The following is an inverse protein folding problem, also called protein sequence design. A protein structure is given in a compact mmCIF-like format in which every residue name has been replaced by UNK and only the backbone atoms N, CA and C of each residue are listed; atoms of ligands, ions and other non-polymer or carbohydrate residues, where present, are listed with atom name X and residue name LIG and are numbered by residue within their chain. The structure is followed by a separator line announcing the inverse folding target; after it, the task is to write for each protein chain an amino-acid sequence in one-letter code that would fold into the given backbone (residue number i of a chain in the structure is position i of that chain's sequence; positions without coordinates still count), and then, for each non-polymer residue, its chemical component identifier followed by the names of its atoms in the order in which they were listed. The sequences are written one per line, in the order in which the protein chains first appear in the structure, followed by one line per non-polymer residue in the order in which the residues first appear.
data_IF_455139059348
#
_entry.id   IF_455139059348
#
_cell.length_a   1.000
_cell.length_b   1.000
_cell.length_c   1.000
_cell.angle_alpha   90.00
_cell.angle_beta   90.00
_cell.angle_gamma   90.00
#
_symmetry.space_group_name_H-M   'P 1'
#
loop_
_entity.id
_entity.type
_entity.pdbx_description
1 polymer ?
#
# COMPACT_ATOMS: atom_id res chain seq x y z
N UNK A 1 2.04 -4.25 -20.29
CA UNK A 1 3.12 -3.36 -20.10
C UNK A 1 3.34 -2.65 -18.56
N UNK A 2 2.26 -1.96 -18.08
CA UNK A 2 2.19 -2.06 -16.81
C UNK A 2 2.62 -2.77 -15.76
N UNK A 3 2.24 -3.97 -15.48
CA UNK A 3 3.02 -5.21 -14.76
C UNK A 3 4.68 -5.39 -14.60
N UNK A 4 5.05 -5.47 -16.08
CA UNK A 4 6.30 -5.34 -16.36
C UNK A 4 6.80 -4.21 -15.64
N UNK A 5 6.58 -3.16 -15.46
CA UNK A 5 7.23 -1.79 -14.87
C UNK A 5 6.85 -1.54 -13.30
N UNK A 6 5.66 -2.10 -12.82
CA UNK A 6 5.60 -2.55 -11.62
C UNK A 6 6.50 -3.26 -11.20
N UNK A 7 6.82 -4.84 -11.70
CA UNK A 7 7.68 -5.54 -11.46
C UNK A 7 8.90 -5.42 -11.34
N UNK A 8 9.54 -4.13 -12.04
CA UNK A 8 10.92 -3.53 -11.97
C UNK A 8 10.71 -2.54 -11.33
N UNK A 9 9.53 -2.30 -10.39
CA UNK A 9 10.03 -1.20 -9.19
C UNK A 9 9.91 -2.34 -7.94
N UNK A 10 9.83 -3.38 -7.81
CA UNK A 10 9.10 -4.10 -6.25
C UNK A 10 10.50 -3.80 -5.42
N UNK A 11 11.45 -4.15 -6.03
CA UNK A 11 12.11 -4.26 -4.78
C UNK A 11 12.95 -2.73 -4.13
N UNK A 12 12.10 -1.78 -5.41
CA UNK A 12 12.14 -0.32 -4.73
C UNK A 12 11.32 0.01 -3.76
N UNK A 13 10.39 -0.59 -4.15
CA UNK A 13 9.16 -0.04 -2.83
C UNK A 13 9.60 -1.15 -2.03
N UNK A 14 9.50 -2.44 -1.85
CA UNK A 14 10.01 -3.12 -0.68
C UNK A 14 11.23 -2.43 0.26
N UNK A 15 12.05 -2.34 -0.84
CA UNK A 15 12.77 -1.61 0.30
C UNK A 15 12.96 -0.14 0.97
N UNK A 16 12.34 0.58 0.15
CA UNK A 16 11.70 1.59 0.90
C UNK A 16 10.68 1.27 2.28
N UNK A 17 9.37 0.92 1.71
CA UNK A 17 8.63 0.56 2.71
C UNK A 17 8.82 0.08 3.97
N UNK A 18 9.74 -1.09 3.36
CA UNK A 18 9.76 -2.54 4.14
C UNK A 18 8.98 -3.63 4.60
N UNK A 19 8.11 -3.87 3.32
CA UNK A 19 7.31 -4.67 2.90
C UNK A 19 7.41 -5.68 2.15
N UNK A 20 7.02 -7.08 2.28
CA UNK A 20 7.02 -7.68 0.95
C UNK A 20 5.77 -7.41 -0.02
N UNK A 21 6.07 -7.20 -1.39
CA UNK A 21 4.54 -7.23 -2.28
C UNK A 21 4.56 -8.44 -2.93
N UNK A 22 3.54 -9.03 -2.99
CA UNK A 22 3.43 -10.22 -4.20
C UNK A 22 3.40 -9.82 -5.03
N UNK A 23 3.05 -11.00 -6.14
CA UNK A 23 3.07 -10.91 -7.39
C UNK A 23 1.53 -11.08 -7.79
N UNK A 24 0.69 -11.37 -7.25
CA UNK A 24 -0.69 -11.03 -7.32
C UNK A 24 -0.55 -9.98 -6.77
N UNK A 25 -0.70 -8.86 -6.04
CA UNK A 25 -0.81 -7.39 -4.98
C UNK A 25 -0.06 -6.76 -6.94
N UNK A 26 0.95 -6.94 -7.46
CA UNK A 26 1.22 -6.35 -8.63
C UNK A 26 -0.07 -6.41 -9.85
N UNK A 27 -0.45 -7.40 -9.93
CA UNK A 27 -1.01 -7.45 -11.01
C UNK A 27 -2.35 -6.84 -10.67
N UNK A 28 -3.20 -6.87 -9.55
CA UNK A 28 -4.27 -6.77 -8.62
C UNK A 28 -4.33 -4.86 -9.20
N UNK A 29 -3.39 -4.52 -8.64
CA UNK A 29 -3.27 -3.02 -8.80
C UNK A 29 -2.93 -2.86 -10.41
N UNK A 30 -2.56 -2.80 -11.31
CA UNK A 30 -2.50 -3.14 -12.27
C UNK A 30 -4.15 -2.92 -13.00
N UNK A 31 -4.35 -4.02 -12.71
CA UNK A 31 -6.22 -4.38 -12.81
C UNK A 31 -7.24 -3.05 -11.74
N UNK A 32 -7.13 -3.17 -10.85
CA UNK A 32 -7.83 -2.81 -10.56
C UNK A 32 -8.35 -1.05 -10.19
N UNK A 33 -6.80 -0.61 -10.60
CA UNK A 33 -6.54 1.24 -11.00
C UNK A 33 -7.27 1.11 -12.30
N UNK A 34 -6.63 -0.06 -13.59
CA UNK A 34 -7.35 0.03 -14.61
C UNK A 34 -8.86 0.59 -14.37
N UNK A 35 -9.55 -0.31 -13.71
CA UNK A 35 -10.76 -0.52 -13.76
C UNK A 35 -11.48 0.37 -13.17
N UNK A 36 -10.78 0.71 -12.09
CA UNK A 36 -11.98 1.88 -11.13
C UNK A 36 -11.34 3.16 -10.80
N UNK A 37 -10.04 3.48 -11.58
CA UNK A 37 -9.59 4.62 -11.37
C UNK A 37 -9.29 5.53 -12.64
N UNK A 38 -10.43 5.94 -12.49
CA UNK A 38 -10.83 6.52 -13.75
C UNK A 38 -10.05 8.15 -13.79
N UNK A 39 -10.02 8.68 -14.97
CA UNK A 39 -9.61 10.18 -14.95
C UNK A 39 -7.56 10.65 -14.91
N UNK A 40 -7.10 9.36 -14.57
CA UNK A 40 -5.38 8.63 -14.70
C UNK A 40 -5.42 7.77 -15.69
N UNK A 41 -4.41 7.42 -15.77
CA UNK A 41 -3.62 6.72 -17.12
C UNK A 41 -2.63 5.81 -16.54
N UNK A 42 -2.46 4.47 -16.95
CA UNK A 42 -1.62 3.55 -16.58
C UNK A 42 -0.25 4.09 -17.24
N UNK A 43 1.72 3.69 -16.59
CA UNK A 43 1.57 2.87 -15.45
C UNK A 43 0.90 3.60 -14.27
N UNK A 44 0.64 4.94 -14.36
CA UNK A 44 1.03 6.08 -13.33
C UNK A 44 0.34 5.70 -11.65
N UNK A 45 -1.12 5.44 -11.90
CA UNK A 45 -2.33 4.96 -11.14
C UNK A 45 -1.84 3.75 -10.44
N UNK A 46 -1.69 2.62 -11.64
CA UNK A 46 -1.45 1.63 -10.86
C UNK A 46 -0.07 1.60 -9.77
N UNK A 47 1.33 2.55 -9.89
CA UNK A 47 2.44 2.78 -9.12
C UNK A 47 2.16 3.54 -7.58
N UNK A 48 1.29 4.47 -7.80
CA UNK A 48 0.82 5.37 -6.97
C UNK A 48 -0.29 4.33 -5.95
N UNK A 49 -0.89 3.60 -6.42
CA UNK A 49 -1.90 2.29 -5.84
C UNK A 49 -1.01 1.31 -4.48
N UNK A 50 0.08 0.96 -5.38
CA UNK A 50 1.52 -0.13 -4.25
C UNK A 50 2.03 0.90 -3.65
N UNK A 51 2.43 2.08 -4.15
CA UNK A 51 2.89 3.14 -3.15
C UNK A 51 2.21 3.22 -1.81
N UNK A 52 1.03 3.66 -2.04
CA UNK A 52 0.27 4.12 -1.13
C UNK A 52 -0.20 2.59 -0.10
N UNK A 53 -0.89 1.29 -0.75
CA UNK A 53 -0.80 0.32 -0.36
C UNK A 53 0.66 0.13 0.74
N UNK A 54 1.76 0.09 0.01
CA UNK A 54 2.93 -0.23 0.86
C UNK A 54 3.20 0.66 2.34
N UNK A 55 2.69 1.72 1.77
CA UNK A 55 3.02 2.80 3.33
C UNK A 55 1.70 2.04 4.12
N UNK A 56 0.85 2.06 3.73
CA UNK A 56 -0.34 1.61 4.69
C UNK A 56 -0.01 -0.04 5.64
N UNK A 57 0.48 -0.78 4.78
CA UNK A 57 1.19 -1.80 5.23
C UNK A 57 1.93 -1.80 6.26
N UNK A 58 3.36 -0.90 6.17
CA UNK A 58 4.23 -0.36 6.87
C UNK A 58 3.80 0.18 8.44
N UNK A 59 2.75 1.76 8.22
CA UNK A 59 2.06 1.75 9.60
C UNK A 59 1.10 0.93 9.77
N UNK A 60 0.76 0.07 9.75
CA UNK A 60 0.03 -0.79 10.30
C UNK A 60 0.39 -1.74 11.06
N UNK A 61 2.11 -2.49 10.59
CA UNK A 61 2.78 -3.34 10.88
C UNK A 61 3.77 -2.37 12.44
N UNK A 62 3.49 -1.09 12.72
CA UNK A 62 4.14 -0.29 13.20
C UNK A 62 3.03 0.20 14.10
N UNK A 63 2.03 0.21 13.51
CA UNK A 63 0.77 0.53 14.76
C UNK A 63 0.68 -0.40 16.02
N UNK A 64 0.53 0.62 17.30
CA UNK A 64 0.27 0.52 18.96
C UNK A 64 -0.58 -0.85 18.59
N UNK A 65 -0.71 -1.52 19.55
CA UNK A 65 -2.05 -2.74 19.46
C UNK A 65 -3.28 -1.48 19.87
N UNK A 66 -4.29 -2.12 19.03
CA UNK A 66 -5.51 -1.49 19.08
C UNK A 66 -6.39 -1.32 20.57
N UNK A 67 -5.83 -2.38 21.81
CA UNK A 67 -6.35 -2.56 23.03
C UNK A 67 -5.53 -1.26 23.73
N UNK A 68 -4.51 -1.03 23.22
CA UNK A 68 -3.47 -0.19 23.91
C UNK A 68 -4.10 1.36 23.60
N UNK A 69 -4.31 1.73 22.34
CA UNK A 69 -4.58 2.82 21.69
C UNK A 69 -5.89 3.02 22.38
N UNK A 70 -6.96 2.15 22.91
CA UNK A 70 -8.14 2.34 23.45
C UNK A 70 -7.86 2.58 25.08
N UNK A 71 -7.01 1.76 25.37
CA UNK A 71 -7.20 2.13 26.81
C UNK A 71 -6.85 3.47 26.82
N UNK A 72 -5.55 4.04 26.60
CA UNK A 72 -5.14 5.52 26.02
C UNK A 72 -6.21 6.24 26.04
N UNK A 73 -7.41 6.08 25.04
CA UNK A 73 -8.40 6.80 24.96
C UNK A 73 -9.53 7.33 26.00
N UNK A 74 -9.83 5.92 26.93
CA UNK A 74 -10.36 5.87 27.88
C UNK A 74 -9.34 6.93 29.07
N UNK A 75 -8.19 6.62 29.34
CA UNK A 75 -7.55 7.32 30.26
C UNK A 75 -7.60 8.87 29.60
N UNK A 76 -7.87 9.66 28.72
CA UNK A 76 -7.79 10.82 28.19
C UNK A 76 -8.89 11.34 28.39
N UNK A 77 -10.46 10.80 28.33
CA UNK A 77 -11.82 11.21 28.71
C UNK A 77 -12.24 11.12 29.70
N UNK A 78 -11.35 11.16 31.30
CA UNK A 78 -11.38 11.14 32.30
C UNK A 78 -10.43 12.59 33.20
#
# INVERSE_FOLDING_TARGET
QAIMILRGLRDTFEAHHKVTITDEAIVAAAELSDRYIQGRFLPDKAIDLIDQAAARVKLSATARPVEVQELEAEMHQL
#
